data_IF_491622490132
#
_entry.id   IF_491622490132
#
_cell.length_a   1.000
_cell.length_b   1.000
_cell.length_c   1.000
_cell.angle_alpha   90.00
_cell.angle_beta   90.00
_cell.angle_gamma   90.00
#
_symmetry.space_group_name_H-M   'P 1'
#
loop_
_entity.id
_entity.type
_entity.pdbx_description
1 polymer ?
#
# COMPACT_ATOMS: atom_id res chain seq x y z
N UNK A 1 9.70 -26.74 -4.39
CA UNK A 1 10.57 -25.71 -3.77
C UNK A 1 9.18 -24.43 -3.81
N UNK A 2 7.98 -24.23 -2.71
CA UNK A 2 7.49 -23.53 -2.52
C UNK A 2 8.00 -22.05 -2.84
N UNK A 3 7.50 -21.05 -3.90
CA UNK A 3 8.03 -19.62 -3.66
C UNK A 3 6.47 -19.42 -2.60
N UNK A 4 7.77 -18.53 -1.22
CA UNK A 4 6.49 -18.50 -0.71
C UNK A 4 6.01 -16.92 -1.04
N UNK A 5 4.42 -16.67 -1.22
CA UNK A 5 4.03 -15.26 -1.25
C UNK A 5 2.88 -15.19 0.22
N UNK A 6 3.28 -13.73 -0.20
CA UNK A 6 3.01 -12.99 0.63
C UNK A 6 1.53 -12.36 0.49
N UNK A 7 0.10 -12.77 0.98
CA UNK A 7 -0.97 -12.21 0.44
C UNK A 7 -1.62 -11.20 1.57
N UNK A 8 -1.50 -10.21 0.62
CA UNK A 8 -2.07 -8.77 1.27
C UNK A 8 -2.77 -7.23 0.08
N UNK A 9 -3.59 -6.87 0.89
CA UNK A 9 -4.51 -6.33 0.09
C UNK A 9 -4.98 -6.76 -1.14
N UNK A 10 -6.10 -7.58 -0.75
CA UNK A 10 -6.59 -8.87 -1.73
C UNK A 10 -5.77 -9.06 -2.89
N UNK A 11 -4.63 -9.30 -2.58
CA UNK A 11 -3.51 -9.76 -3.77
C UNK A 11 -2.36 -10.63 -3.16
N UNK A 12 -1.90 -11.59 -3.85
CA UNK A 12 -0.86 -11.95 -3.80
C UNK A 12 0.31 -11.56 -4.18
N UNK A 13 1.46 -11.22 -3.65
CA UNK A 13 2.98 -10.83 -3.40
C UNK A 13 4.26 -11.82 -3.37
N UNK A 14 4.88 -11.62 -4.40
CA UNK A 14 6.35 -12.55 -3.56
C UNK A 14 7.19 -11.67 -2.56
N UNK A 15 7.60 -12.59 -2.17
CA UNK A 15 8.52 -11.89 -0.64
C UNK A 15 9.69 -10.83 -1.13
N UNK A 16 9.85 -10.94 -2.79
CA UNK A 16 11.21 -10.16 -3.49
C UNK A 16 10.13 -8.99 -3.36
N UNK A 17 8.94 -8.80 -3.84
CA UNK A 17 8.53 -7.57 -4.72
C UNK A 17 7.63 -7.28 -3.36
N UNK A 18 7.01 -7.99 -2.53
CA UNK A 18 6.63 -7.19 -1.28
C UNK A 18 7.09 -5.88 -0.23
N UNK A 19 7.33 -4.88 -1.17
CA UNK A 19 7.64 -3.30 -0.68
C UNK A 19 6.77 -2.14 -0.79
N UNK A 20 7.07 -1.22 -0.62
CA UNK A 20 6.64 0.41 -0.36
C UNK A 20 6.68 0.93 -1.61
N UNK A 21 5.69 0.88 -2.36
CA UNK A 21 5.56 1.79 -3.56
C UNK A 21 6.50 3.02 -3.51
N UNK A 22 6.98 3.80 -2.68
CA UNK A 22 7.04 5.18 -2.83
C UNK A 22 8.19 5.12 -2.02
N UNK A 23 9.15 4.25 -1.31
CA UNK A 23 10.45 4.02 -0.64
C UNK A 23 11.52 3.54 -1.27
N UNK A 24 10.73 1.92 -2.00
CA UNK A 24 11.35 0.52 -2.30
C UNK A 24 11.58 -0.28 -0.94
N UNK A 25 10.93 0.33 0.11
CA UNK A 25 11.58 -0.42 0.98
C UNK A 25 10.89 -1.62 1.75
N UNK A 26 11.36 -2.50 1.95
CA UNK A 26 11.00 -4.16 2.04
C UNK A 26 9.98 -4.21 2.92
N UNK A 27 8.11 -4.67 2.65
CA UNK A 27 7.69 -5.04 3.67
C UNK A 27 7.66 -6.08 4.11
N UNK A 28 7.41 -6.12 5.84
CA UNK A 28 7.65 -7.25 6.58
C UNK A 28 6.06 -7.33 7.38
N UNK A 29 5.99 -8.34 7.66
CA UNK A 29 4.69 -8.41 8.56
C UNK A 29 4.73 -7.85 9.81
N UNK A 30 6.02 -7.54 10.40
CA UNK A 30 6.25 -6.77 11.39
C UNK A 30 6.00 -5.09 11.23
N UNK A 31 5.99 -4.68 9.53
CA UNK A 31 5.77 -3.40 9.24
C UNK A 31 4.81 -2.74 9.09
N UNK A 32 3.65 -1.66 9.85
CA UNK A 32 2.50 -1.56 9.32
C UNK A 32 2.42 -0.91 8.12
N UNK A 33 1.79 -0.75 7.19
CA UNK A 33 1.89 -0.01 5.95
C UNK A 33 0.00 0.07 5.62
N UNK A 34 0.21 1.25 5.06
CA UNK A 34 -1.04 2.15 4.54
C UNK A 34 -1.53 1.90 2.97
N UNK A 35 -2.79 1.14 3.00
CA UNK A 35 -2.97 1.35 1.56
C UNK A 35 -3.26 2.37 0.97
N UNK A 36 -2.65 2.91 -0.53
CA UNK A 36 -2.42 4.25 -0.65
C UNK A 36 -2.73 3.59 -2.67
N UNK A 37 -3.33 4.20 -3.48
CA UNK A 37 -3.86 4.09 -4.66
C UNK A 37 -3.79 2.14 -4.69
N UNK A 38 -4.47 1.49 -4.15
CA UNK A 38 -4.14 0.21 -4.20
C UNK A 38 -2.62 -0.42 -4.14
N UNK A 39 -1.91 0.44 -3.80
CA UNK A 39 -0.69 0.65 -2.97
C UNK A 39 -0.07 0.17 -2.01
N UNK A 40 0.89 -0.67 -1.49
CA UNK A 40 1.16 -0.85 0.27
C UNK A 40 2.12 1.08 0.37
N UNK A 41 2.09 1.74 0.79
CA UNK A 41 2.97 3.05 1.42
C UNK A 41 2.95 2.75 2.93
N UNK A 42 4.34 2.73 3.53
CA UNK A 42 5.39 3.54 4.55
C UNK A 42 4.42 4.54 5.24
N UNK A 43 4.28 4.57 6.85
CA UNK A 43 3.40 5.53 7.32
C UNK A 43 4.49 6.69 6.71
N UNK A 44 5.67 7.05 7.33
CA UNK A 44 6.63 7.90 7.20
C UNK A 44 6.48 8.47 5.52
N UNK A 45 6.17 7.84 4.32
CA UNK A 45 5.59 7.77 3.16
C UNK A 45 4.53 8.71 2.76
N UNK A 46 3.66 8.19 3.60
CA UNK A 46 2.16 8.61 3.64
C UNK A 46 2.05 9.79 4.49
N UNK A 47 2.70 10.26 5.86
CA UNK A 47 3.09 11.81 6.20
C UNK A 47 3.30 12.62 5.17
N UNK A 48 4.09 12.43 4.82
CA UNK A 48 4.45 13.58 3.54
C UNK A 48 4.30 13.61 2.08
N UNK A 49 2.93 12.89 1.93
CA UNK A 49 2.20 13.33 1.08
C UNK A 49 1.43 14.73 1.44
N UNK A 50 1.30 15.65 0.22
CA UNK A 50 0.51 16.92 -0.02
C UNK A 50 -1.36 15.92 1.15
N UNK A 51 -1.58 17.01 1.97
CA UNK A 51 -2.86 17.27 2.07
C UNK A 51 -3.92 17.20 1.12
N UNK A 52 -4.25 18.37 0.03
CA UNK A 52 -4.90 17.61 -1.04
C UNK A 52 -5.13 16.24 -1.73
N UNK A 53 -3.69 15.77 -1.40
CA UNK A 53 -3.17 14.46 -2.58
C UNK A 53 -4.39 13.46 -1.81
N UNK A 54 -4.18 13.56 -0.04
CA UNK A 54 -4.87 12.49 0.55
C UNK A 54 -6.15 13.13 0.36
N UNK A 55 -6.88 14.35 0.32
CA UNK A 55 -8.56 14.13 0.30
C UNK A 55 -8.99 13.94 -0.89
N UNK A 56 -8.43 14.22 -2.27
CA UNK A 56 -8.69 13.75 -3.90
C UNK A 56 -8.73 12.38 -3.74
N UNK A 57 -7.48 11.44 -2.77
CA UNK A 57 -7.77 10.04 -3.19
C UNK A 57 -9.07 9.64 -1.96
N UNK A 58 -8.62 10.22 -1.13
CA UNK A 58 -10.18 10.18 0.23
C UNK A 58 -11.40 10.00 -0.25
N UNK A 59 -12.01 11.39 -1.59
CA UNK A 59 -13.04 11.24 -2.31
C UNK A 59 -13.27 10.11 -3.62
N UNK A 60 -11.95 9.91 -4.28
CA UNK A 60 -12.46 8.56 -4.78
C UNK A 60 -12.07 7.42 -4.16
N UNK A 61 -11.49 7.18 -3.62
CA UNK A 61 -12.33 5.87 -3.03
C UNK A 61 -13.71 5.78 -2.37
N UNK A 62 -14.14 7.10 -1.63
CA UNK A 62 -15.87 6.87 -1.60
C UNK A 62 -16.32 6.96 -2.45
N UNK A 63 -16.03 7.60 -3.92
CA UNK A 63 -16.79 7.21 -5.11
C UNK A 63 -16.57 5.79 -5.93
N UNK A 64 -15.65 5.55 -5.91
CA UNK A 64 -15.36 3.83 -6.08
C UNK A 64 -16.39 2.82 -5.19
N UNK A 65 -16.23 3.32 -3.88
CA UNK A 65 -16.98 2.02 -3.01
C UNK A 65 -18.43 2.37 -2.70
N UNK A 66 -19.06 2.99 -3.94
CA UNK A 66 -20.43 3.24 -3.72
C UNK A 66 -20.89 2.16 -4.75
N UNK A 67 -20.55 0.90 -5.55
CA UNK A 67 -20.91 -0.06 -6.66
C UNK A 67 -20.81 -1.60 -6.17
#
# INVERSE_FOLDING_TARGET
MESDVVSALNKAWCVSCFAYSTCNTKLTFKNEFVEFDMKPVCKKCYEKFPLELKNRFKKLTETLGRK
#
